data_IF_819530949008
#
_entry.id   IF_819530949008
#
_cell.length_a   1.000
_cell.length_b   1.000
_cell.length_c   1.000
_cell.angle_alpha   90.00
_cell.angle_beta   90.00
_cell.angle_gamma   90.00
#
_symmetry.space_group_name_H-M   'P 1'
#
loop_
_entity.id
_entity.type
_entity.pdbx_description
1 polymer ?
#
# COMPACT_ATOMS: atom_id res chain seq x y z
N UNK A 1 -58.10 -19.51 -59.87
CA UNK A 1 -58.51 -18.13 -59.20
C UNK A 1 -57.25 -17.28 -58.56
N UNK A 2 -56.91 -16.12 -59.43
CA UNK A 2 -55.87 -15.27 -58.79
C UNK A 2 -56.33 -14.55 -57.26
N UNK A 3 -55.81 -14.78 -56.05
CA UNK A 3 -56.11 -13.71 -55.16
C UNK A 3 -56.16 -12.50 -55.39
N UNK A 4 -57.12 -11.78 -54.88
CA UNK A 4 -56.92 -10.26 -54.63
C UNK A 4 -55.89 -9.75 -53.76
N UNK A 5 -54.93 -9.27 -54.52
CA UNK A 5 -53.68 -8.41 -53.48
C UNK A 5 -54.45 -7.84 -52.27
N UNK A 6 -54.37 -8.62 -51.21
CA UNK A 6 -55.05 -8.20 -50.24
C UNK A 6 -54.38 -6.93 -49.75
N UNK A 7 -55.25 -6.10 -48.76
CA UNK A 7 -55.03 -5.07 -48.02
C UNK A 7 -53.96 -5.64 -46.51
N UNK A 8 -53.95 -4.95 -45.56
CA UNK A 8 -52.73 -5.48 -44.27
C UNK A 8 -53.64 -6.61 -43.42
N UNK A 9 -53.22 -6.99 -42.95
CA UNK A 9 -53.72 -8.72 -42.18
C UNK A 9 -54.71 -7.98 -41.32
N UNK A 10 -55.75 -8.39 -40.71
CA UNK A 10 -56.38 -8.27 -39.69
C UNK A 10 -55.74 -8.32 -38.21
N UNK A 11 -55.66 -7.16 -36.97
CA UNK A 11 -54.62 -7.73 -35.69
C UNK A 11 -53.46 -6.87 -36.19
N UNK A 12 -52.44 -6.59 -37.59
CA UNK A 12 -51.36 -6.15 -37.11
C UNK A 12 -50.95 -5.35 -36.88
N UNK A 13 -52.39 -4.05 -37.00
CA UNK A 13 -51.73 -3.00 -35.82
C UNK A 13 -51.65 -2.90 -34.46
N UNK A 14 -52.90 -4.22 -34.00
CA UNK A 14 -52.80 -4.11 -32.48
C UNK A 14 -51.98 -5.00 -32.13
N UNK A 15 -50.60 -5.87 -32.79
CA UNK A 15 -49.79 -6.73 -32.77
C UNK A 15 -48.83 -5.70 -32.81
N UNK A 16 -48.57 -4.36 -33.97
CA UNK A 16 -47.61 -3.44 -33.58
C UNK A 16 -47.74 -2.77 -32.61
N UNK A 17 -48.72 -1.98 -31.75
CA UNK A 17 -48.77 -1.50 -30.48
C UNK A 17 -48.48 -2.25 -29.64
N UNK A 18 -48.69 -3.57 -29.83
CA UNK A 18 -48.03 -4.46 -28.33
C UNK A 18 -46.79 -4.74 -27.88
N UNK A 19 -46.43 -5.09 -29.14
CA UNK A 19 -44.87 -5.32 -29.24
C UNK A 19 -44.34 -4.17 -29.14
N UNK A 20 -44.66 -2.89 -29.49
CA UNK A 20 -43.89 -1.54 -29.00
C UNK A 20 -44.05 -0.96 -27.78
N UNK A 21 -45.27 -1.57 -27.15
CA UNK A 21 -45.26 -1.18 -25.89
C UNK A 21 -44.12 -2.01 -24.84
N UNK A 22 -44.40 -3.43 -25.11
CA UNK A 22 -42.94 -4.38 -24.36
C UNK A 22 -41.65 -3.82 -24.94
N UNK A 23 -40.91 -3.47 -26.00
CA UNK A 23 -40.07 -2.87 -26.19
C UNK A 23 -39.47 -1.47 -25.69
N UNK A 24 -40.82 -0.65 -25.55
CA UNK A 24 -40.55 0.51 -24.67
C UNK A 24 -40.88 0.35 -22.57
N UNK A 25 -41.13 -0.62 -22.60
CA UNK A 25 -40.94 -1.14 -21.13
C UNK A 25 -39.40 -1.78 -20.81
N UNK A 26 -39.23 -2.44 -21.67
CA UNK A 26 -37.96 -3.14 -21.91
C UNK A 26 -36.39 -1.70 -21.58
N UNK A 27 -36.94 -1.45 -22.49
CA UNK A 27 -36.14 0.17 -22.26
C UNK A 27 -36.02 0.81 -21.22
N UNK A 28 -37.17 0.86 -20.33
CA UNK A 28 -37.40 1.65 -19.59
C UNK A 28 -36.54 1.34 -18.29
N UNK A 29 -36.59 -0.58 -18.39
CA UNK A 29 -36.17 -1.36 -17.73
C UNK A 29 -34.52 -1.00 -17.72
N UNK A 30 -34.30 -0.87 -18.76
CA UNK A 30 -32.46 -0.63 -19.17
C UNK A 30 -32.28 0.48 -18.53
N UNK A 31 -33.11 1.46 -18.49
CA UNK A 31 -32.71 3.05 -18.11
C UNK A 31 -32.96 3.17 -16.42
N UNK A 32 -33.67 2.15 -15.84
CA UNK A 32 -33.79 1.98 -13.99
C UNK A 32 -31.83 1.32 -13.96
N UNK A 33 -32.02 0.49 -14.65
CA UNK A 33 -30.61 0.16 -14.16
C UNK A 33 -29.21 1.01 -14.53
N UNK A 34 -29.49 1.75 -15.51
CA UNK A 34 -28.58 2.75 -15.88
C UNK A 34 -28.44 4.04 -14.60
N UNK A 35 -29.41 4.26 -14.06
CA UNK A 35 -29.37 4.65 -12.73
C UNK A 35 -29.00 4.16 -11.52
N UNK A 36 -29.18 2.49 -11.44
CA UNK A 36 -28.62 2.21 -9.88
C UNK A 36 -26.74 2.01 -10.47
N UNK A 37 -26.34 2.26 -11.13
CA UNK A 37 -25.31 2.64 -11.72
C UNK A 37 -24.66 3.81 -11.36
N UNK A 38 -25.39 5.24 -11.52
CA UNK A 38 -25.09 6.13 -10.81
C UNK A 38 -25.17 6.82 -9.64
N UNK A 39 -26.27 5.55 -8.87
CA UNK A 39 -26.44 5.91 -7.57
C UNK A 39 -25.25 4.96 -6.51
N UNK A 40 -24.64 3.88 -7.16
CA UNK A 40 -23.45 2.94 -6.84
C UNK A 40 -22.23 4.10 -6.69
N UNK A 41 -22.39 5.14 -8.04
CA UNK A 41 -21.11 5.80 -8.03
C UNK A 41 -20.89 7.05 -7.36
N UNK A 42 -21.92 7.29 -7.00
CA UNK A 42 -22.13 8.50 -6.06
C UNK A 42 -21.74 7.97 -4.18
N UNK A 43 -22.22 6.57 -3.87
CA UNK A 43 -21.84 6.47 -2.66
C UNK A 43 -20.19 5.87 -3.04
N UNK A 44 -19.76 5.67 -3.85
CA UNK A 44 -18.26 5.28 -3.81
C UNK A 44 -17.40 6.83 -3.55
N UNK A 45 -17.89 7.76 -4.75
CA UNK A 45 -17.34 9.02 -4.15
C UNK A 45 -17.76 9.49 -2.71
N UNK A 46 -18.36 9.44 -2.22
CA UNK A 46 -18.69 9.79 -1.07
C UNK A 46 -18.10 8.90 -0.17
N UNK A 47 -17.91 7.67 -0.20
CA UNK A 47 -16.93 6.81 0.69
C UNK A 47 -15.48 7.75 1.13
N UNK A 48 -14.77 7.91 -0.61
CA UNK A 48 -13.77 8.98 -0.37
C UNK A 48 -13.75 9.72 0.39
N UNK A 49 -14.85 11.14 0.34
CA UNK A 49 -14.88 12.21 1.10
C UNK A 49 -14.39 11.22 2.56
N UNK A 50 -15.31 10.28 3.30
CA UNK A 50 -15.18 9.98 4.69
C UNK A 50 -13.53 9.40 5.18
N UNK A 51 -12.69 9.11 3.65
CA UNK A 51 -11.30 9.14 3.96
C UNK A 51 -10.56 10.33 4.19
N UNK A 52 -10.90 11.55 3.64
CA UNK A 52 -10.07 12.61 3.89
C UNK A 52 -9.37 12.47 5.34
N UNK A 53 -8.40 13.42 5.50
CA UNK A 53 -7.57 13.58 6.61
C UNK A 53 -8.01 14.82 7.22
N UNK A 54 -8.91 15.44 7.68
CA UNK A 54 -9.02 16.70 8.72
C UNK A 54 -7.96 17.58 8.95
N UNK A 55 -6.38 16.97 9.19
CA UNK A 55 -5.43 17.87 9.19
C UNK A 55 -5.08 18.58 8.15
N UNK A 56 -5.28 17.90 6.92
CA UNK A 56 -5.57 18.32 5.72
C UNK A 56 -5.56 20.25 5.66
N UNK A 57 -6.87 20.54 6.56
CA UNK A 57 -7.23 22.12 6.54
C UNK A 57 -6.39 23.07 6.99
N UNK A 58 -5.32 22.51 8.09
CA UNK A 58 -4.84 23.19 9.22
C UNK A 58 -3.21 23.06 8.16
N UNK A 59 -2.54 22.34 7.72
CA UNK A 59 -1.56 22.18 6.79
C UNK A 59 -1.27 23.08 6.30
N UNK A 60 -0.09 23.34 6.08
CA UNK A 60 0.60 24.65 4.37
C UNK A 60 0.54 23.78 3.20
N UNK A 61 -0.13 22.66 3.23
CA UNK A 61 -0.47 22.07 1.86
C UNK A 61 -1.81 22.68 1.13
N UNK A 62 -2.67 22.79 2.27
CA UNK A 62 -4.51 23.22 2.60
C UNK A 62 -4.48 23.92 0.98
N UNK A 63 -3.81 25.29 0.67
CA UNK A 63 -4.16 25.61 -0.77
C UNK A 63 -4.13 25.12 -2.42
N UNK A 64 -3.13 23.86 -2.06
CA UNK A 64 -3.10 22.77 -3.00
C UNK A 64 -3.60 21.90 -3.14
N UNK A 65 -4.32 21.41 -1.77
CA UNK A 65 -5.26 20.25 -1.77
C UNK A 65 -6.84 20.57 -2.18
N UNK A 66 -7.13 21.86 -1.55
CA UNK A 66 -8.36 22.29 -1.07
C UNK A 66 -9.07 22.09 -2.37
N UNK A 67 -8.87 22.50 -3.89
CA UNK A 67 -9.29 22.80 -5.11
C UNK A 67 -9.97 21.26 -5.70
N UNK A 68 -9.13 20.35 -5.40
CA UNK A 68 -9.26 19.11 -5.95
C UNK A 68 -10.32 18.73 -5.51
N UNK A 69 -10.21 18.76 -3.55
CA UNK A 69 -11.52 18.51 -2.70
C UNK A 69 -12.73 19.39 -2.60
N UNK A 70 -12.59 20.18 -3.52
CA UNK A 70 -14.36 21.16 -3.68
C UNK A 70 -14.60 20.76 -4.87
N UNK A 71 -13.98 19.94 -6.17
CA UNK A 71 -14.10 19.76 -6.76
C UNK A 71 -14.79 18.55 -6.67
N UNK A 72 -14.42 17.64 -5.64
CA UNK A 72 -15.19 16.45 -5.34
C UNK A 72 -16.76 16.46 -4.43
N UNK A 73 -16.65 17.68 -3.65
CA UNK A 73 -17.93 17.92 -2.91
C UNK A 73 -18.92 18.67 -4.03
N UNK A 74 -18.29 19.59 -5.21
CA UNK A 74 -19.66 19.36 -5.84
C UNK A 74 -19.75 18.61 -7.11
N UNK A 75 -19.24 17.44 -7.65
CA UNK A 75 -19.59 16.72 -8.28
C UNK A 75 -20.44 15.61 -7.35
N UNK A 76 -20.37 15.66 -5.99
CA UNK A 76 -20.95 14.60 -5.40
C UNK A 76 -22.50 15.85 -5.78
N UNK A 77 -22.46 16.58 -5.33
CA UNK A 77 -23.79 17.21 -5.06
C UNK A 77 -24.39 17.78 -6.37
N UNK A 78 -23.58 17.62 -7.31
CA UNK A 78 -24.63 17.76 -8.49
C UNK A 78 -25.17 16.47 -9.09
N UNK A 79 -24.48 15.04 -8.69
CA UNK A 79 -24.42 14.06 -9.30
C UNK A 79 -26.05 13.38 -8.40
N UNK A 80 -25.69 14.03 -7.07
CA UNK A 80 -27.15 13.57 -6.34
C UNK A 80 -28.43 14.32 -6.80
N UNK A 81 -28.48 15.31 -6.66
CA UNK A 81 -29.51 15.74 -7.74
C UNK A 81 -29.79 15.39 -8.77
N UNK A 82 -28.64 14.91 -10.03
CA UNK A 82 -29.16 14.64 -11.16
C UNK A 82 -30.18 13.06 -10.89
N UNK A 83 -29.73 12.11 -9.94
CA UNK A 83 -30.07 11.40 -9.48
C UNK A 83 -31.71 11.34 -8.67
N UNK A 84 -31.53 11.87 -8.07
CA UNK A 84 -33.31 12.41 -7.11
C UNK A 84 -33.99 12.64 -8.57
N UNK A 85 -33.69 13.52 -9.15
CA UNK A 85 -34.15 13.96 -10.46
C UNK A 85 -34.93 13.17 -11.21
N UNK A 86 -33.60 11.93 -11.98
CA UNK A 86 -34.25 11.30 -12.48
C UNK A 86 -35.03 10.05 -11.87
N UNK A 87 -35.18 9.94 -10.50
CA UNK A 87 -35.62 8.98 -9.39
C UNK A 87 -36.93 8.88 -9.64
N UNK A 88 -37.37 10.93 -9.56
CA UNK A 88 -38.90 12.13 -9.66
C UNK A 88 -39.67 11.51 -11.21
N UNK A 89 -38.80 11.47 -12.33
CA UNK A 89 -38.89 11.40 -13.71
C UNK A 89 -39.89 9.81 -13.87
N UNK A 90 -38.59 8.96 -13.67
CA UNK A 90 -38.83 7.66 -13.55
C UNK A 90 -40.43 6.95 -12.92
N UNK A 91 -40.70 7.50 -12.03
CA UNK A 91 -41.96 7.37 -11.18
C UNK A 91 -43.06 7.37 -12.03
N UNK A 92 -43.21 8.48 -12.78
CA UNK A 92 -44.42 8.83 -13.93
C UNK A 92 -44.17 8.52 -15.31
N UNK A 93 -43.67 7.31 -15.53
CA UNK A 93 -43.56 6.75 -16.82
C UNK A 93 -44.41 6.09 -17.18
N UNK A 94 -45.67 5.84 -17.38
CA UNK A 94 -46.56 4.82 -17.85
C UNK A 94 -45.97 3.51 -18.23
N UNK A 95 -46.32 2.01 -17.34
CA UNK A 95 -46.43 0.26 -18.40
C UNK A 95 -47.31 0.29 -18.70
N UNK A 96 -46.84 -0.95 -19.63
CA UNK A 96 -47.92 -1.28 -20.61
C UNK A 96 -48.84 -1.81 -20.11
N UNK A 97 -49.81 -2.19 -20.23
CA UNK A 97 -50.85 -3.48 -19.82
C UNK A 97 -50.70 -4.62 -20.52
N UNK A 98 -50.15 -5.61 -19.46
CA UNK A 98 -49.43 -6.81 -20.50
C UNK A 98 -50.25 -7.99 -19.96
N UNK A 99 -51.54 -7.49 -19.60
CA UNK A 99 -52.42 -9.05 -18.60
C UNK A 99 -53.79 -8.78 -19.80
N UNK A 100 -53.86 -7.77 -20.61
CA UNK A 100 -54.76 -7.67 -21.60
C UNK A 100 -54.20 -7.78 -22.86
N UNK A 101 -53.71 -8.46 -23.64
CA UNK A 101 -53.43 -8.47 -25.25
C UNK A 101 -54.58 -8.62 -26.16
N UNK A 102 -54.87 -7.47 -26.80
CA UNK A 102 -55.75 -7.46 -27.97
C UNK A 102 -55.73 -8.31 -29.23
N UNK A 103 -54.83 -8.80 -29.31
CA UNK A 103 -53.79 -9.09 -30.63
C UNK A 103 -54.22 -10.44 -30.44
N UNK A 104 -54.05 -11.30 -29.11
CA UNK A 104 -54.94 -13.04 -28.94
C UNK A 104 -55.52 -13.57 -29.62
N UNK A 105 -56.85 -13.16 -29.95
CA UNK A 105 -57.85 -12.78 -30.62
C UNK A 105 -57.72 -13.50 -32.13
N UNK A 106 -56.92 -12.39 -32.58
CA UNK A 106 -56.54 -12.66 -33.96
C UNK A 106 -55.81 -13.68 -34.56
N UNK A 107 -55.07 -14.06 -33.47
CA UNK A 107 -53.88 -15.17 -33.87
C UNK A 107 -54.67 -16.61 -34.42
N UNK A 108 -55.80 -16.82 -34.38
CA UNK A 108 -56.37 -17.60 -34.34
C UNK A 108 -57.14 -17.57 -36.02
N UNK A 109 -57.27 -15.97 -36.19
CA UNK A 109 -58.53 -16.11 -37.02
C UNK A 109 -57.80 -16.83 -38.52
N UNK A 110 -56.29 -16.93 -39.17
CA UNK A 110 -56.17 -17.27 -40.16
C UNK A 110 -56.57 -19.13 -40.09
N UNK A 111 -56.07 -19.50 -38.97
CA UNK A 111 -56.76 -20.81 -38.98
C UNK A 111 -57.76 -21.26 -39.02
N UNK A 112 -58.56 -20.49 -38.60
CA UNK A 112 -59.98 -20.72 -38.48
C UNK A 112 -60.55 -20.46 -40.13
N UNK A 113 -60.02 -19.46 -40.84
CA UNK A 113 -60.66 -19.20 -42.11
C UNK A 113 -60.04 -20.59 -43.07
N UNK A 114 -58.71 -21.06 -43.18
CA UNK A 114 -57.94 -22.54 -43.77
C UNK A 114 -59.37 -23.14 -43.11
N UNK A 115 -59.39 -23.67 -41.80
CA UNK A 115 -60.61 -24.37 -41.59
C UNK A 115 -62.09 -24.51 -42.34
N UNK A 116 -62.34 -23.32 -42.02
CA UNK A 116 -63.63 -23.42 -43.61
C UNK A 116 -63.30 -23.25 -44.58
N UNK A 117 -62.49 -23.11 -45.19
CA UNK A 117 -62.04 -23.17 -46.96
C UNK A 117 -61.99 -24.76 -47.01
N UNK A 118 -61.11 -25.09 -45.97
CA UNK A 118 -61.17 -26.93 -46.54
C UNK A 118 -62.68 -27.50 -46.48
N UNK A 119 -63.24 -27.21 -45.45
CA UNK A 119 -64.16 -27.98 -44.91
C UNK A 119 -65.51 -27.76 -46.10
N UNK A 120 -65.29 -26.24 -46.45
CA UNK A 120 -66.14 -26.15 -47.78
C UNK A 120 -65.99 -26.74 -49.25
N UNK A 121 -64.52 -27.25 -49.24
CA UNK A 121 -63.97 -27.86 -50.48
C UNK A 121 -64.47 -29.21 -50.42
N UNK A 122 -64.29 -30.03 -48.93
CA UNK A 122 -64.55 -31.20 -48.22
C UNK A 122 -66.29 -31.27 -48.58
N UNK A 123 -66.99 -30.57 -48.65
CA UNK A 123 -68.71 -31.06 -48.40
C UNK A 123 -69.11 -30.93 -49.92
N UNK A 124 -68.30 -30.00 -50.66
CA UNK A 124 -68.88 -30.25 -52.21
C UNK A 124 -68.26 -31.35 -53.05
N UNK A 125 -67.78 -32.13 -52.23
CA UNK A 125 -67.50 -33.54 -53.39
C UNK A 125 -68.76 -34.08 -53.72
N UNK A 126 -68.59 -34.94 -54.48
CA UNK A 126 -68.98 -35.77 -55.30
C UNK A 126 -70.02 -36.73 -54.41
N UNK A 127 -69.41 -37.68 -53.14
CA UNK A 127 -69.52 -38.03 -52.49
C UNK A 127 -70.51 -38.03 -51.22
N UNK A 128 -69.90 -36.40 -50.81
CA UNK A 128 -70.27 -36.04 -49.73
C UNK A 128 -71.78 -35.04 -50.13
N UNK A 129 -71.74 -34.35 -51.00
CA UNK A 129 -73.09 -34.19 -52.07
C UNK A 129 -74.19 -35.20 -51.70
N UNK A 130 -73.77 -36.58 -52.34
CA UNK A 130 -74.49 -37.74 -52.82
C UNK A 130 -75.08 -37.87 -51.43
N UNK A 131 -74.28 -38.07 -49.89
CA UNK A 131 -74.10 -38.57 -48.64
C UNK A 131 -75.43 -37.67 -47.77
N UNK A 132 -75.43 -36.25 -48.06
CA UNK A 132 -76.49 -34.81 -47.81
C UNK A 132 -77.75 -35.39 -48.15
N UNK A 133 -77.66 -35.69 -49.62
CA UNK A 133 -79.16 -35.68 -50.60
C UNK A 133 -79.66 -36.89 -50.08
N UNK A 134 -79.17 -38.27 -49.71
CA UNK A 134 -79.73 -39.12 -49.13
C UNK A 134 -79.99 -38.81 -47.65
N UNK A 135 -79.33 -38.52 -46.81
CA UNK A 135 -79.59 -37.82 -45.74
C UNK A 135 -81.19 -37.07 -45.42
N UNK A 136 -81.14 -35.75 -46.42
CA UNK A 136 -82.61 -35.36 -46.75
C UNK A 136 -83.40 -36.42 -46.70
N UNK A 137 -83.59 -37.55 -47.98
CA UNK A 137 -84.66 -38.18 -48.53
C UNK A 137 -85.15 -39.17 -47.74
N UNK A 138 -84.27 -39.60 -46.30
CA UNK A 138 -84.52 -40.16 -45.24
C UNK A 138 -84.79 -39.07 -44.29
N UNK A 139 -84.56 -38.34 -43.91
CA UNK A 139 -85.46 -37.98 -42.66
C UNK A 139 -86.72 -37.80 -42.26
N UNK A 140 -86.47 -38.78 -41.23
CA UNK A 140 -87.73 -38.74 -40.55
C UNK A 140 -87.73 -37.90 -38.40
N UNK A 141 -88.58 -36.90 -38.76
CA UNK A 141 -88.60 -36.19 -37.71
C UNK A 141 -89.08 -37.47 -36.00
N UNK A 142 -88.99 -38.59 -36.15
CA UNK A 142 -89.11 -39.56 -34.90
C UNK A 142 -88.32 -40.15 -34.80
N UNK A 143 -87.18 -40.05 -35.91
CA UNK A 143 -85.84 -40.71 -35.34
C UNK A 143 -84.80 -39.58 -35.84
N UNK A 144 -84.74 -38.97 -35.40
CA UNK A 144 -83.20 -37.99 -35.50
C UNK A 144 -82.05 -38.61 -36.32
N UNK A 145 -81.68 -38.34 -37.44
CA UNK A 145 -80.17 -38.92 -38.16
C UNK A 145 -79.25 -38.00 -37.58
N UNK A 146 -77.95 -37.92 -37.30
CA UNK A 146 -77.04 -37.10 -37.35
C UNK A 146 -76.34 -36.54 -38.31
N UNK A 147 -76.38 -35.35 -39.12
CA UNK A 147 -75.72 -34.72 -40.13
C UNK A 147 -74.80 -35.55 -40.76
N UNK A 148 -74.41 -36.05 -41.81
CA UNK A 148 -73.01 -36.63 -42.75
C UNK A 148 -71.90 -35.87 -42.04
N UNK A 149 -71.15 -36.68 -41.54
CA UNK A 149 -69.73 -35.90 -41.17
C UNK A 149 -69.02 -34.67 -41.75
N UNK A 150 -68.94 -34.47 -42.85
CA UNK A 150 -68.37 -33.56 -43.76
C UNK A 150 -68.88 -32.32 -43.43
N UNK A 151 -70.48 -32.53 -43.69
CA UNK A 151 -71.28 -31.52 -43.43
C UNK A 151 -71.42 -30.70 -41.66
N UNK A 152 -70.97 -32.31 -40.58
CA UNK A 152 -70.99 -31.49 -39.27
C UNK A 152 -69.67 -30.90 -39.19
N UNK A 153 -68.29 -31.04 -39.71
CA UNK A 153 -67.13 -30.64 -39.71
C UNK A 153 -66.95 -28.81 -40.31
N UNK A 154 -68.05 -28.83 -41.53
CA UNK A 154 -68.07 -27.70 -41.84
C UNK A 154 -68.94 -26.95 -41.07
N UNK A 155 -69.71 -26.74 -40.54
CA UNK A 155 -70.81 -25.94 -39.48
C UNK A 155 -70.08 -25.68 -39.00
N UNK A 156 -69.30 -26.92 -37.87
CA UNK A 156 -68.49 -26.51 -36.46
C UNK A 156 -67.54 -25.49 -37.16
N UNK A 157 -66.43 -25.76 -38.03
CA UNK A 157 -65.36 -24.84 -39.10
C UNK A 157 -66.45 -23.50 -38.91
N UNK A 158 -67.16 -23.08 -38.99
CA UNK A 158 -68.12 -21.99 -39.77
C UNK A 158 -68.52 -21.53 -38.58
N UNK A 159 -69.18 -21.87 -37.62
CA UNK A 159 -69.51 -21.72 -36.23
C UNK A 159 -68.44 -21.03 -35.21
N UNK A 160 -66.98 -21.46 -35.55
CA UNK A 160 -65.57 -20.99 -34.45
C UNK A 160 -65.15 -20.05 -35.28
N UNK A 161 -65.74 -19.77 -36.51
CA UNK A 161 -64.66 -18.82 -37.61
C UNK A 161 -65.74 -17.25 -37.31
N UNK A 162 -66.87 -17.37 -37.20
CA UNK A 162 -68.03 -16.42 -36.77
C UNK A 162 -67.80 -16.02 -35.55
N UNK A 163 -67.56 -17.00 -34.70
CA UNK A 163 -67.57 -16.11 -33.18
C UNK A 163 -66.32 -15.85 -33.17
N UNK A 164 -64.97 -15.92 -33.72
CA UNK A 164 -63.75 -15.41 -33.66
C UNK A 164 -64.06 -13.86 -34.43
N UNK A 165 -64.82 -14.05 -35.73
CA UNK A 165 -65.01 -12.40 -36.27
C UNK A 165 -65.91 -11.69 -35.26
N UNK A 166 -66.59 -12.47 -34.88
CA UNK A 166 -67.74 -11.46 -33.73
C UNK A 166 -66.79 -10.69 -33.07
N UNK A 167 -65.86 -11.72 -32.39
CA UNK A 167 -64.83 -11.10 -30.96
C UNK A 167 -63.90 -10.44 -31.84
N UNK A 168 -63.49 -10.39 -32.58
CA UNK A 168 -62.33 -9.80 -33.01
C UNK A 168 -63.40 -8.09 -34.27
N UNK A 169 -64.57 -8.38 -34.01
CA UNK A 169 -65.25 -7.58 -34.65
C UNK A 169 -65.65 -6.74 -33.34
N UNK A 170 -66.30 -6.97 -32.00
CA UNK A 170 -65.94 -6.59 -31.22
C UNK A 170 -64.68 -5.13 -30.90
N UNK A 171 -63.38 -6.16 -30.92
CA UNK A 171 -62.51 -5.37 -30.16
C UNK A 171 -62.10 -4.18 -31.29
N UNK A 172 -62.59 -4.24 -32.57
CA UNK A 172 -62.18 -3.11 -33.56
C UNK A 172 -63.23 -2.27 -33.80
N UNK A 173 -64.48 -2.22 -32.68
CA UNK A 173 -65.74 -1.19 -32.68
C UNK A 173 -65.84 -0.79 -31.70
N UNK A 174 -64.95 -1.32 -30.56
CA UNK A 174 -65.20 -0.84 -29.14
C UNK A 174 -63.60 -0.18 -28.50
N UNK A 175 -62.59 -0.65 -29.13
CA UNK A 175 -61.31 -0.09 -28.09
C UNK A 175 -60.40 0.07 -28.76
N UNK A 176 -60.03 0.52 -30.45
CA UNK A 176 -59.20 0.83 -31.11
C UNK A 176 -58.80 1.97 -30.36
N UNK A 177 -59.20 3.26 -30.93
CA UNK A 177 -58.96 4.07 -30.24
C UNK A 177 -58.65 4.41 -28.99
N UNK A 178 -59.18 3.76 -27.40
CA UNK A 178 -58.15 3.41 -25.99
C UNK A 178 -56.93 2.68 -26.23
N UNK A 179 -56.81 1.79 -27.04
CA UNK A 179 -56.10 1.22 -27.25
C UNK A 179 -54.43 2.10 -28.14
N UNK A 180 -54.61 2.57 -28.74
CA UNK A 180 -54.23 3.78 -29.60
C UNK A 180 -53.10 4.81 -29.05
N UNK A 181 -54.45 5.21 -28.14
CA UNK A 181 -54.25 6.85 -27.01
C UNK A 181 -53.58 5.96 -26.18
N UNK A 182 -53.45 4.57 -25.68
CA UNK A 182 -52.74 4.79 -24.56
C UNK A 182 -51.41 4.00 -24.97
N UNK A 183 -51.21 3.39 -26.26
CA UNK A 183 -49.68 3.57 -26.62
C UNK A 183 -49.09 4.87 -27.32
N UNK A 184 -49.96 5.51 -27.73
CA UNK A 184 -49.29 6.95 -27.97
C UNK A 184 -49.13 7.55 -26.71
N UNK A 185 -49.77 7.43 -25.29
CA UNK A 185 -49.42 8.44 -24.23
C UNK A 185 -47.90 7.81 -23.56
N UNK A 186 -48.05 6.41 -23.39
CA UNK A 186 -47.02 5.53 -23.75
C UNK A 186 -45.47 5.68 -23.48
N UNK A 187 -46.17 6.12 -25.28
CA UNK A 187 -44.70 6.82 -26.35
C UNK A 187 -43.85 8.05 -25.99
N UNK A 188 -45.35 9.08 -25.78
CA UNK A 188 -44.81 10.49 -25.36
C UNK A 188 -43.87 10.83 -23.50
N UNK A 189 -44.54 9.64 -23.22
CA UNK A 189 -43.86 9.51 -22.10
C UNK A 189 -42.72 9.04 -21.84
N UNK A 190 -42.20 7.88 -22.62
CA UNK A 190 -41.39 7.49 -22.83
C UNK A 190 -40.18 8.52 -23.54
N UNK A 191 -40.72 9.30 -24.63
CA UNK A 191 -39.82 10.18 -25.06
C UNK A 191 -39.47 11.64 -24.16
N UNK A 192 -40.89 11.98 -23.27
CA UNK A 192 -40.62 12.95 -22.55
C UNK A 192 -39.67 12.95 -21.13
N UNK A 193 -39.24 11.19 -20.85
CA UNK A 193 -38.44 11.19 -20.14
C UNK A 193 -37.08 11.02 -20.54
N UNK A 194 -36.77 10.35 -21.70
CA UNK A 194 -35.43 10.68 -22.51
C UNK A 194 -35.23 12.07 -22.79
N UNK A 195 -35.92 13.13 -23.11
CA UNK A 195 -35.05 14.41 -23.64
C UNK A 195 -34.90 14.48 -22.42
N UNK A 196 -36.14 14.60 -21.06
CA UNK A 196 -35.50 14.88 -19.91
C UNK A 196 -34.04 14.38 -19.35
N UNK A 197 -33.72 13.21 -19.51
CA UNK A 197 -32.41 12.85 -19.11
C UNK A 197 -31.74 13.09 -19.45
N UNK A 198 -31.52 13.22 -21.10
CA UNK A 198 -31.02 14.24 -21.55
C UNK A 198 -30.16 15.54 -21.65
N UNK A 199 -30.95 16.05 -21.53
CA UNK A 199 -31.02 17.24 -20.88
C UNK A 199 -30.23 17.86 -19.39
N UNK A 200 -30.49 16.85 -18.49
CA UNK A 200 -30.52 16.56 -16.83
C UNK A 200 -28.69 16.43 -17.23
N UNK A 201 -28.46 15.19 -18.16
CA UNK A 201 -27.15 14.48 -18.04
C UNK A 201 -26.33 15.52 -19.46
N UNK A 202 -26.70 16.43 -20.02
CA UNK A 202 -26.09 17.82 -20.66
C UNK A 202 -25.40 19.07 -19.07
N UNK A 203 -26.69 19.51 -18.59
CA UNK A 203 -26.42 20.29 -17.48
C UNK A 203 -25.61 19.18 -16.23
N UNK A 204 -25.26 18.36 -16.00
CA UNK A 204 -24.73 17.40 -14.93
C UNK A 204 -22.90 18.02 -15.74
N UNK A 205 -23.07 17.06 -17.27
CA UNK A 205 -21.36 16.91 -16.92
C UNK A 205 -21.23 18.45 -17.82
N UNK A 206 -21.62 19.63 -18.09
CA UNK A 206 -21.50 21.08 -18.18
C UNK A 206 -21.40 21.72 -16.59
N UNK A 207 -21.58 21.44 -15.62
CA UNK A 207 -21.57 21.28 -14.23
C UNK A 207 -20.37 21.13 -13.64
N UNK A 208 -20.11 19.72 -13.48
CA UNK A 208 -18.93 18.87 -13.37
C UNK A 208 -17.72 19.74 -13.92
N UNK A 209 -17.51 19.51 -15.54
CA UNK A 209 -16.39 20.26 -16.34
C UNK A 209 -16.43 21.92 -15.70
N UNK A 210 -17.08 22.85 -15.50
CA UNK A 210 -16.65 24.27 -14.93
C UNK A 210 -16.12 23.94 -13.70
N UNK A 211 -16.56 23.07 -12.71
CA UNK A 211 -15.96 22.46 -11.59
C UNK A 211 -14.38 22.08 -11.73
N UNK A 212 -14.12 21.20 -12.39
CA UNK A 212 -12.70 20.79 -12.78
C UNK A 212 -12.03 21.95 -13.47
N UNK A 213 -12.20 22.68 -13.96
CA UNK A 213 -11.80 23.55 -14.79
C UNK A 213 -11.31 24.67 -14.32
N UNK A 214 -12.17 24.97 -12.64
CA UNK A 214 -11.56 26.14 -11.86
C UNK A 214 -11.05 25.43 -10.46
N UNK A 215 -11.34 24.02 -10.41
CA UNK A 215 -10.12 23.31 -9.80
C UNK A 215 -8.53 23.56 -10.39
N UNK A 216 -8.39 22.86 -11.75
CA UNK A 216 -7.36 22.70 -12.23
C UNK A 216 -6.86 24.59 -12.18
N UNK A 217 -7.78 25.59 -12.60
CA UNK A 217 -7.18 26.89 -12.45
C UNK A 217 -6.76 27.29 -11.28
N UNK A 218 -6.96 27.51 -9.95
CA UNK A 218 -6.71 27.35 -8.75
C UNK A 218 -5.42 26.49 -8.41
N UNK A 219 -5.41 25.36 -8.70
CA UNK A 219 -4.22 24.62 -8.79
C UNK A 219 -2.53 25.20 -9.36
N UNK A 220 -3.24 25.78 -10.98
CA UNK A 220 -1.90 26.26 -11.53
C UNK A 220 -1.94 27.78 -10.82
N UNK A 221 -2.66 28.02 -10.25
CA UNK A 221 -2.63 29.64 -9.61
C UNK A 221 -1.58 29.31 -8.23
N UNK A 222 -1.07 28.00 -7.75
CA UNK A 222 -0.55 27.73 -6.78
C UNK A 222 1.16 27.95 -6.80
N UNK A 223 1.54 28.67 -6.27
CA UNK A 223 3.41 29.17 -6.63
C UNK A 223 4.19 28.14 -5.62
N UNK A 224 4.26 27.16 -5.91
CA UNK A 224 5.66 26.49 -5.52
C UNK A 224 6.42 27.60 -4.45
N UNK A 225 7.07 28.10 -5.30
CA UNK A 225 8.00 29.18 -4.88
C UNK A 225 7.49 29.95 -3.46
N UNK A 226 6.22 30.56 -3.62
CA UNK A 226 6.07 31.29 -2.41
C UNK A 226 5.20 30.49 -1.51
N UNK A 227 5.17 29.35 -1.50
CA UNK A 227 4.65 28.08 -0.33
C UNK A 227 6.17 27.41 0.32
N UNK A 228 7.08 27.58 -0.40
CA UNK A 228 8.45 26.89 0.40
C UNK A 228 9.35 28.29 0.56
N UNK A 229 9.57 29.43 -0.03
CA UNK A 229 10.37 30.85 0.35
C UNK A 229 10.53 30.85 2.11
N UNK A 230 8.99 30.44 2.54
CA UNK A 230 9.53 31.18 3.97
C UNK A 230 9.94 30.18 5.02
N UNK A 231 9.89 28.39 4.38
CA UNK A 231 10.74 27.56 4.70
C UNK A 231 12.47 27.79 4.80
N UNK A 232 12.76 28.70 3.45
CA UNK A 232 14.10 28.27 3.33
C UNK A 232 14.81 29.33 4.25
N UNK A 233 13.93 30.45 4.58
CA UNK A 233 14.41 31.65 5.59
C UNK A 233 13.97 31.15 6.85
N UNK A 234 13.29 30.68 7.53
CA UNK A 234 13.42 29.91 8.73
C UNK A 234 14.41 28.71 8.77
N UNK A 235 14.91 27.90 7.96
CA UNK A 235 15.93 27.20 8.15
C UNK A 235 17.64 28.33 8.15
N UNK A 236 17.52 28.99 7.39
CA UNK A 236 18.40 29.72 7.51
C UNK A 236 19.03 30.41 9.02
N UNK A 237 17.30 30.66 9.13
CA UNK A 237 17.69 31.16 11.11
C UNK A 237 17.45 29.86 11.92
N UNK A 238 17.01 29.03 12.06
CA UNK A 238 17.42 28.05 12.24
C UNK A 238 19.11 27.70 12.62
N UNK A 239 20.00 27.51 11.24
CA UNK A 239 21.23 27.37 11.09
C UNK A 239 21.54 28.79 12.18
N UNK A 240 21.38 29.66 12.02
CA UNK A 240 21.85 30.92 13.18
C UNK A 240 21.64 30.87 14.57
N UNK A 241 21.08 29.98 14.97
CA UNK A 241 20.31 29.31 16.59
C UNK A 241 21.68 29.39 16.94
N UNK A 242 21.83 30.02 17.87
CA UNK A 242 23.06 29.43 18.99
C UNK A 242 23.27 28.17 19.62
N UNK A 243 22.40 26.99 19.21
CA UNK A 243 21.95 25.54 19.56
C UNK A 243 22.87 25.09 18.36
N UNK A 244 23.04 25.43 17.30
CA UNK A 244 23.65 24.83 16.10
C UNK A 244 24.99 25.31 16.28
N UNK A 245 25.63 26.22 17.01
CA UNK A 245 26.99 26.75 16.87
C UNK A 245 27.52 25.36 17.79
N UNK A 246 28.77 25.22 17.64
CA UNK A 246 29.77 24.18 18.36
C UNK A 246 30.47 24.95 19.54
N UNK A 247 30.19 24.38 20.70
CA UNK A 247 30.34 24.77 22.20
C UNK A 247 32.10 24.99 22.10
N UNK A 248 32.50 25.86 22.39
CA UNK A 248 34.37 25.96 22.21
C UNK A 248 34.39 25.24 24.14
N UNK A 249 35.73 24.72 23.69
CA UNK A 249 36.13 24.07 24.94
C UNK A 249 37.46 25.18 25.36
N UNK A 250 37.23 25.53 26.56
CA UNK A 250 38.46 26.50 27.23
C UNK A 250 39.07 25.51 28.50
N UNK A 251 40.40 25.60 28.20
CA UNK A 251 41.32 25.25 29.33
C UNK A 251 41.34 26.66 30.47
N UNK A 252 40.34 26.67 31.70
CA UNK A 252 40.05 27.22 32.85
C UNK A 252 41.43 27.52 33.56
N UNK A 253 42.34 26.65 33.54
CA UNK A 253 43.61 26.48 34.72
C UNK A 253 44.39 27.37 33.83
N UNK A 254 44.25 28.02 32.47
CA UNK A 254 45.18 28.72 31.97
C UNK A 254 44.33 29.95 31.40
N UNK A 255 43.79 30.29 31.99
CA UNK A 255 43.08 31.86 32.04
C UNK A 255 42.04 31.75 30.82
N UNK A 256 41.27 30.42 30.41
CA UNK A 256 40.39 30.25 29.52
C UNK A 256 40.51 30.38 28.04
N UNK A 257 41.77 29.57 28.12
CA UNK A 257 42.38 29.52 26.41
C UNK A 257 41.47 28.59 25.63
N UNK A 258 41.70 28.52 24.34
CA UNK A 258 40.70 27.46 23.29
C UNK A 258 41.54 26.27 23.23
N UNK A 259 40.99 25.17 23.39
CA UNK A 259 41.87 24.17 23.06
C UNK A 259 40.43 22.98 22.64
N UNK A 260 40.76 21.67 21.74
CA UNK A 260 40.19 21.01 21.37
C UNK A 260 40.23 19.73 22.28
N UNK A 261 39.12 19.04 22.84
CA UNK A 261 38.89 18.06 24.15
C UNK A 261 39.67 16.83 23.29
N UNK A 262 40.96 15.78 23.64
CA UNK A 262 41.07 14.68 23.02
C UNK A 262 41.53 13.59 24.22
N UNK A 263 41.81 14.41 25.18
CA UNK A 263 41.88 13.06 25.91
C UNK A 263 40.51 13.37 27.39
N UNK A 264 40.02 12.40 28.16
CA UNK A 264 39.21 12.30 29.05
C UNK A 264 37.61 12.13 28.29
N UNK A 265 37.58 11.66 26.99
CA UNK A 265 36.66 11.61 26.44
C UNK A 265 35.18 10.65 26.81
N UNK A 266 34.22 10.59 26.12
CA UNK A 266 33.58 8.97 26.44
C UNK A 266 33.83 7.93 25.76
N UNK A 267 33.81 6.65 26.28
CA UNK A 267 34.67 5.34 25.96
C UNK A 267 34.06 5.21 24.54
N UNK A 268 33.47 5.62 23.78
CA UNK A 268 33.06 5.34 22.43
C UNK A 268 33.98 6.35 21.33
N UNK A 269 34.16 7.58 21.91
CA UNK A 269 34.80 8.66 21.44
C UNK A 269 36.35 8.21 21.48
N UNK A 270 36.68 7.77 22.52
CA UNK A 270 38.47 7.26 22.89
C UNK A 270 38.64 6.01 22.04
N UNK A 271 37.67 5.43 21.96
CA UNK A 271 38.13 4.10 21.39
C UNK A 271 37.88 4.39 19.94
N UNK A 272 37.47 5.68 18.98
CA UNK A 272 37.54 5.94 17.87
C UNK A 272 38.84 6.60 17.74
N UNK A 273 39.24 7.39 18.67
CA UNK A 273 40.43 8.06 18.44
C UNK A 273 41.67 7.49 18.99
N UNK A 274 41.90 6.35 19.60
CA UNK A 274 42.92 5.56 19.60
C UNK A 274 42.87 4.53 18.41
N UNK A 275 42.02 4.29 17.66
CA UNK A 275 41.76 3.16 16.39
C UNK A 275 42.44 4.16 15.34
N UNK A 276 42.39 5.39 15.22
CA UNK A 276 42.70 6.62 14.31
C UNK A 276 44.41 6.47 14.44
N UNK A 277 44.53 6.03 15.72
CA UNK A 277 46.25 6.48 16.32
C UNK A 277 47.22 5.31 15.55
N UNK A 278 46.40 3.89 16.06
CA UNK A 278 47.11 2.52 15.19
C UNK A 278 47.12 2.36 13.98
N UNK A 279 46.36 3.07 13.36
CA UNK A 279 45.64 2.79 11.79
C UNK A 279 46.96 3.04 11.26
N UNK A 280 47.68 3.99 11.60
CA UNK A 280 48.48 4.64 10.70
C UNK A 280 49.85 4.31 10.89
N UNK A 281 49.80 2.99 11.76
CA UNK A 281 51.23 2.25 11.62
C UNK A 281 52.09 2.25 13.06
N UNK A 282 51.84 1.19 13.63
CA UNK A 282 53.06 1.42 15.16
C UNK A 282 53.99 0.33 14.80
N UNK A 283 54.90 0.83 14.26
CA UNK A 283 56.40 -0.31 14.19
C UNK A 283 56.90 -0.78 15.70
N UNK A 284 57.22 -1.59 16.07
CA UNK A 284 57.59 -2.62 16.98
C UNK A 284 56.97 -1.95 18.58
N UNK A 285 56.07 -2.57 19.37
CA UNK A 285 55.08 -1.99 20.70
C UNK A 285 56.38 -2.62 21.63
N UNK A 286 58.04 -2.00 21.15
CA UNK A 286 58.80 -2.57 22.40
C UNK A 286 59.04 -1.05 23.16
N UNK A 287 58.63 -0.84 24.31
CA UNK A 287 59.10 -0.26 25.86
C UNK A 287 57.88 0.96 26.54
N UNK A 288 57.76 0.97 27.33
CA UNK A 288 56.74 1.29 28.37
C UNK A 288 57.17 2.94 28.19
N UNK A 289 57.00 3.71 27.73
CA UNK A 289 56.93 5.17 27.04
C UNK A 289 55.72 5.50 28.42
N UNK A 290 56.07 6.50 29.03
CA UNK A 290 55.45 7.11 30.17
C UNK A 290 54.02 7.78 29.45
N UNK A 291 52.92 7.56 29.90
CA UNK A 291 51.71 8.90 29.45
C UNK A 291 52.05 10.33 29.36
N UNK A 292 52.08 10.97 28.51
CA UNK A 292 52.17 12.44 28.55
C UNK A 292 51.74 12.73 30.03
N UNK A 293 52.73 14.00 30.70
CA UNK A 293 52.36 14.83 31.66
C UNK A 293 50.94 16.10 31.07
N UNK A 294 50.24 15.97 32.51
CA UNK A 294 49.07 16.82 31.68
C UNK A 294 48.96 18.28 31.02
N UNK A 295 50.50 18.89 31.66
CA UNK A 295 50.95 20.29 30.48
C UNK A 295 50.90 19.90 29.23
N UNK A 296 52.10 18.69 28.80
CA UNK A 296 52.41 18.26 27.22
C UNK A 296 50.98 17.74 26.93
N UNK A 297 49.70 17.38 27.58
CA UNK A 297 48.43 16.99 26.67
C UNK A 297 47.63 18.45 26.51
N UNK A 298 47.52 19.11 27.46
CA UNK A 298 47.03 20.43 27.33
C UNK A 298 47.75 21.16 25.87
N UNK A 299 49.01 20.85 25.86
CA UNK A 299 49.55 21.89 24.58
C UNK A 299 49.41 21.38 23.64
N UNK A 300 49.28 19.48 23.42
CA UNK A 300 48.68 19.22 22.39
C UNK A 300 47.14 19.41 21.75
N UNK A 301 46.16 19.68 22.72
CA UNK A 301 44.77 19.79 22.55
C UNK A 301 44.81 21.63 22.16
N UNK A 302 45.84 22.19 22.52
CA UNK A 302 45.82 23.71 21.89
C UNK A 302 46.63 23.71 20.60
N UNK A 303 47.48 23.49 20.77
CA UNK A 303 48.26 23.32 19.44
C UNK A 303 47.37 22.90 18.08
N UNK A 304 46.81 21.66 17.83
CA UNK A 304 45.72 21.39 17.18
C UNK A 304 44.17 21.75 17.12
N UNK A 305 43.77 22.38 17.88
CA UNK A 305 42.21 23.60 18.07
C UNK A 305 41.80 22.95 16.61
N UNK A 306 42.29 23.42 15.54
CA UNK A 306 41.45 23.80 14.19
C UNK A 306 42.18 22.44 13.30
N UNK A 307 42.88 21.68 13.65
CA UNK A 307 43.17 20.61 12.70
C UNK A 307 42.57 19.41 13.22
N UNK A 308 42.47 18.10 12.10
CA UNK A 308 41.95 16.77 12.63
C UNK A 308 42.67 16.02 13.34
N UNK A 309 42.78 15.09 13.69
CA UNK A 309 44.22 14.29 14.65
C UNK A 309 44.51 13.52 13.21
N UNK A 310 44.40 13.18 11.74
CA UNK A 310 45.45 12.78 11.08
C UNK A 310 46.23 13.88 10.78
N UNK A 311 45.96 15.31 11.20
CA UNK A 311 47.50 15.88 11.18
C UNK A 311 48.05 15.97 12.11
N UNK A 312 47.50 15.32 13.27
CA UNK A 312 48.19 15.75 14.70
C UNK A 312 49.26 14.21 14.40
N UNK A 313 49.04 13.46 13.75
CA UNK A 313 49.37 12.41 13.49
C UNK A 313 49.97 12.46 12.58
N UNK A 314 49.94 13.14 11.49
CA UNK A 314 51.03 13.13 10.12
C UNK A 314 52.20 13.91 10.16
N UNK A 315 51.98 15.07 11.29
CA UNK A 315 53.14 15.94 11.88
C UNK A 315 54.01 15.13 12.92
N UNK A 316 54.01 13.60 13.09
CA UNK A 316 54.55 12.82 13.98
C UNK A 316 55.70 11.90 13.37
N UNK A 317 56.02 12.08 12.19
CA UNK A 317 56.36 11.44 10.90
C UNK A 317 58.20 11.17 11.07
N UNK A 318 58.89 11.39 12.40
CA UNK A 318 60.47 11.45 12.45
C UNK A 318 60.77 9.51 13.05
N UNK A 319 61.56 9.30 12.41
CA UNK A 319 62.67 8.54 13.68
C UNK A 319 62.36 8.50 14.93
N UNK A 320 62.27 9.87 15.38
CA UNK A 320 62.29 9.98 16.97
C UNK A 320 60.57 10.01 17.57
N UNK A 321 59.85 9.32 16.64
CA UNK A 321 58.13 10.19 17.10
C UNK A 321 58.04 8.78 17.33
N UNK A 322 58.37 7.53 17.20
CA UNK A 322 57.60 6.54 17.69
C UNK A 322 57.22 6.26 19.47
N UNK A 323 58.12 6.85 20.24
CA UNK A 323 57.83 7.04 21.51
C UNK A 323 56.68 7.89 21.97
N UNK A 324 56.73 9.21 20.72
CA UNK A 324 55.78 9.68 21.14
C UNK A 324 54.39 9.40 20.63
N UNK A 325 54.35 8.53 19.99
CA UNK A 325 52.83 7.91 19.28
C UNK A 325 52.71 7.20 20.92
N UNK A 326 53.41 6.34 21.14
CA UNK A 326 52.75 5.77 22.36
C UNK A 326 52.51 6.40 23.24
N UNK A 327 53.09 7.57 23.86
CA UNK A 327 53.05 8.30 24.75
C UNK A 327 51.60 8.78 24.66
N UNK A 328 51.38 9.53 23.09
CA UNK A 328 49.85 9.68 22.87
C UNK A 328 48.52 8.54 23.27
N UNK A 329 48.98 7.79 23.02
CA UNK A 329 48.08 6.11 22.83
C UNK A 329 47.96 5.94 23.73
N UNK A 330 49.16 5.43 24.73
CA UNK A 330 48.56 5.85 26.95
C UNK A 330 47.97 6.93 27.44
N UNK A 331 48.06 8.19 26.93
CA UNK A 331 47.53 9.34 27.25
C UNK A 331 46.01 8.95 26.91
N UNK A 332 45.54 9.18 25.87
CA UNK A 332 44.22 8.67 25.63
C UNK A 332 43.71 7.49 26.09
N UNK A 333 44.44 6.32 26.66
CA UNK A 333 43.72 5.51 27.27
C UNK A 333 43.48 5.65 28.80
N UNK A 334 44.32 6.53 29.28
CA UNK A 334 44.62 7.01 30.67
C UNK A 334 44.26 7.91 31.31
N UNK A 335 44.03 8.80 30.57
CA UNK A 335 43.15 10.30 30.65
C UNK A 335 41.92 9.99 30.71
N UNK A 336 41.45 9.26 30.01
CA UNK A 336 39.79 8.85 30.25
C UNK A 336 39.41 7.87 31.17
N UNK A 337 38.65 7.93 31.87
CA UNK A 337 37.98 6.52 32.90
C UNK A 337 38.39 5.21 32.20
N UNK A 338 38.81 4.02 33.03
CA UNK A 338 38.48 3.14 32.87
C UNK A 338 37.52 2.75 31.71
N UNK A 339 37.97 2.12 30.67
CA UNK A 339 37.38 1.34 29.69
C UNK A 339 36.76 -0.24 30.24
N UNK A 340 37.41 -0.68 31.11
CA UNK A 340 36.85 -1.62 31.77
C UNK A 340 36.38 -1.72 32.96
N UNK A 341 35.51 -1.81 33.77
CA UNK A 341 35.61 -1.24 35.12
C UNK A 341 36.15 -2.38 35.70
N UNK A 342 36.74 -3.05 36.77
CA UNK A 342 37.39 -4.35 37.04
C UNK A 342 37.45 -3.59 38.99
N UNK A 343 36.53 -4.23 39.57
CA UNK A 343 36.82 -4.19 41.22
C UNK A 343 37.81 -4.68 41.98
N UNK A 344 38.22 -4.62 42.59
CA UNK A 344 39.53 -5.14 43.50
C UNK A 344 39.33 -6.45 44.16
N UNK A 345 37.74 -6.92 44.23
CA UNK A 345 37.46 -8.28 44.57
C UNK A 345 37.35 -9.23 43.47
N UNK A 346 37.03 -8.59 42.32
CA UNK A 346 37.22 -9.62 41.44
C UNK A 346 38.23 -9.63 40.87
N UNK A 347 39.24 -8.88 40.88
CA UNK A 347 40.82 -9.41 40.90
C UNK A 347 41.54 -10.08 41.68
N UNK A 348 41.37 -9.69 42.97
CA UNK A 348 41.86 -11.26 43.83
C UNK A 348 40.89 -12.44 43.58
N UNK A 349 39.83 -12.19 43.08
CA UNK A 349 38.98 -13.89 43.07
C UNK A 349 39.27 -14.57 41.55
N UNK A 350 39.66 -13.83 40.21
CA UNK A 350 39.97 -14.31 39.25
C UNK A 350 41.48 -14.01 38.90
N UNK A 351 42.83 -13.82 40.12
CA UNK A 351 44.11 -13.67 39.83
C UNK A 351 44.89 -15.55 39.15
N UNK A 352 43.79 -16.30 39.16
CA UNK A 352 43.97 -17.36 38.52
C UNK A 352 43.62 -17.41 36.88
N UNK A 353 42.80 -16.69 36.20
CA UNK A 353 42.37 -16.66 35.34
C UNK A 353 40.56 -16.93 35.46
N UNK A 354 39.66 -16.29 34.52
CA UNK A 354 38.18 -16.19 34.33
C UNK A 354 37.66 -17.46 33.77
N UNK A 355 36.87 -18.40 34.27
CA UNK A 355 36.10 -19.17 33.71
C UNK A 355 35.05 -18.17 32.52
N UNK A 356 35.14 -19.54 31.45
CA UNK A 356 34.08 -18.43 30.41
C UNK A 356 33.05 -18.00 30.73
N UNK A 357 31.86 -19.06 31.60
CA UNK A 357 30.70 -18.99 32.32
C UNK A 357 30.97 -17.56 32.99
N UNK A 358 31.51 -16.91 33.59
CA UNK A 358 31.51 -15.92 33.99
C UNK A 358 32.17 -14.31 33.55
N UNK A 359 33.06 -14.33 32.81
CA UNK A 359 33.31 -13.51 31.82
C UNK A 359 31.96 -12.69 31.45
N UNK A 360 30.68 -13.16 31.08
CA UNK A 360 29.78 -12.16 30.82
C UNK A 360 29.38 -11.70 32.22
N UNK A 361 29.41 -11.97 33.15
CA UNK A 361 28.94 -10.80 33.89
C UNK A 361 30.10 -9.50 34.67
N UNK A 362 31.55 -9.84 33.72
CA UNK A 362 32.50 -8.50 33.13
C UNK A 362 32.21 -7.65 32.20
N UNK A 363 31.33 -8.51 31.50
CA UNK A 363 30.95 -7.88 30.45
C UNK A 363 29.68 -6.54 30.63
N UNK A 364 29.17 -6.91 31.51
CA UNK A 364 27.84 -5.96 31.95
C UNK A 364 28.80 -4.63 32.76
N UNK A 365 29.83 -4.79 32.51
CA UNK A 365 30.57 -3.78 33.34
C UNK A 365 31.02 -2.65 32.49
N UNK A 366 31.09 -3.03 31.25
CA UNK A 366 31.10 -2.34 29.97
C UNK A 366 29.89 -1.47 29.97
N UNK A 367 30.27 -0.30 29.57
CA UNK A 367 29.27 0.39 28.68
C UNK A 367 28.83 -0.36 27.04
N UNK A 368 27.46 -0.71 27.61
CA UNK A 368 26.92 -1.59 26.22
C UNK A 368 26.93 -0.98 24.72
N UNK A 369 26.86 0.17 24.50
CA UNK A 369 27.14 1.12 23.01
C UNK A 369 28.51 0.88 22.67
N UNK A 370 29.67 0.98 23.99
CA UNK A 370 31.12 0.85 23.56
C UNK A 370 31.61 -0.77 23.68
N UNK A 371 30.71 -1.31 23.93
CA UNK A 371 31.28 -2.69 24.77
C UNK A 371 32.39 -3.35 23.23
N UNK A 372 31.48 -3.81 22.52
CA UNK A 372 32.26 -4.31 21.13
C UNK A 372 33.15 -3.64 21.27
N UNK A 373 33.34 -2.45 20.27
CA UNK A 373 34.56 -1.30 20.46
C UNK A 373 35.86 -1.34 21.12
N UNK A 374 35.34 -1.31 22.35
CA UNK A 374 36.25 -1.45 23.63
C UNK A 374 36.60 -2.87 23.11
N UNK A 375 36.57 -3.94 23.22
CA UNK A 375 36.61 -5.28 23.21
C UNK A 375 37.61 -5.55 22.09
N UNK A 376 37.31 -4.97 21.01
CA UNK A 376 38.20 -5.20 19.43
C UNK A 376 39.37 -4.57 19.73
N UNK A 377 39.49 -3.34 20.40
CA UNK A 377 40.55 -2.41 20.36
C UNK A 377 41.46 -2.80 21.64
N UNK A 378 41.08 -3.54 22.69
CA UNK A 378 41.56 -4.64 23.30
C UNK A 378 42.75 -5.53 23.15
N UNK A 379 41.51 -6.28 22.39
CA UNK A 379 42.00 -7.20 21.35
C UNK A 379 43.14 -6.94 20.50
N UNK A 380 43.14 -5.81 19.68
CA UNK A 380 44.43 -5.33 18.41
C UNK A 380 45.43 -5.07 19.12
N UNK A 381 45.20 -4.44 20.45
CA UNK A 381 46.32 -3.82 20.91
C UNK A 381 47.66 -5.07 21.66
N UNK A 382 46.77 -6.39 21.84
CA UNK A 382 46.95 -7.08 22.68
C UNK A 382 48.02 -8.01 21.07
N UNK A 383 47.38 -8.22 20.32
CA UNK A 383 48.11 -8.80 19.50
C UNK A 383 49.00 -7.96 18.50
N UNK A 384 48.72 -6.60 18.44
CA UNK A 384 49.76 -5.96 17.89
C UNK A 384 51.17 -5.80 18.65
N UNK A 385 51.14 -5.77 20.53
CA UNK A 385 52.10 -5.72 21.42
C UNK A 385 52.70 -7.05 21.42
N UNK A 386 52.43 -8.52 20.63
CA UNK A 386 52.84 -9.73 20.86
C UNK A 386 53.70 -10.04 19.75
N UNK A 387 53.74 -9.08 18.91
CA UNK A 387 54.54 -9.41 17.68
C UNK A 387 55.83 -9.00 17.84
N UNK A 388 56.32 -8.38 18.80
CA UNK A 388 58.63 -8.44 18.67
C UNK A 388 58.35 -8.87 19.92
N UNK A 389 59.47 -9.46 19.48
CA UNK A 389 60.50 -10.61 20.53
C UNK A 389 61.38 -9.75 21.69
N UNK A 390 61.54 -10.16 22.52
CA UNK A 390 61.59 -11.60 23.70
C UNK A 390 60.91 -10.90 25.20
N UNK A 391 59.70 -10.59 24.92
CA UNK A 391 59.13 -10.27 26.42
C UNK A 391 57.93 -11.54 26.39
N UNK A 392 57.46 -11.57 27.56
CA UNK A 392 56.67 -12.63 27.99
C UNK A 392 55.05 -12.41 27.42
N UNK A 393 54.20 -12.73 27.30
CA UNK A 393 52.86 -12.31 26.82
C UNK A 393 52.30 -12.31 28.41
N UNK A 394 52.45 -12.63 29.48
CA UNK A 394 52.12 -12.41 30.63
C UNK A 394 52.24 -10.68 30.93
N UNK A 395 53.34 -10.12 30.72
CA UNK A 395 53.93 -8.59 30.92
C UNK A 395 53.06 -7.54 29.65
N UNK A 396 52.90 -7.94 28.19
CA UNK A 396 52.11 -7.24 27.94
C UNK A 396 50.64 -7.13 28.00
N UNK A 397 49.94 -8.35 28.97
CA UNK A 397 48.69 -8.42 29.34
C UNK A 397 48.29 -7.53 30.47
N UNK A 398 49.32 -7.33 31.51
CA UNK A 398 49.68 -6.75 32.32
C UNK A 398 49.60 -4.70 31.92
N UNK A 399 50.36 -4.57 31.08
CA UNK A 399 50.25 -3.36 30.52
C UNK A 399 49.06 -3.18 29.88
N UNK A 400 48.18 -3.77 28.98
CA UNK A 400 47.29 -3.99 28.42
C UNK A 400 46.06 -3.86 29.06
N UNK A 401 46.35 -4.31 30.54
CA UNK A 401 45.39 -4.33 31.99
C UNK A 401 45.44 -2.70 32.59
N UNK A 402 46.56 -2.18 32.47
CA UNK A 402 46.66 -1.49 33.22
C UNK A 402 45.93 -0.08 32.04
N UNK A 403 46.31 -0.34 30.92
CA UNK A 403 45.87 0.84 30.05
C UNK A 403 44.02 0.92 29.88
N UNK A 404 43.29 -0.13 29.88
CA UNK A 404 42.53 -0.72 29.40
C UNK A 404 41.42 -0.37 31.53
N UNK A 405 41.93 -0.57 32.28
CA UNK A 405 41.48 -0.62 33.69
C UNK A 405 41.68 0.23 34.60
N UNK A 406 43.13 0.76 34.33
CA UNK A 406 43.92 1.31 34.82
C UNK A 406 44.55 0.46 36.44
N UNK A 407 44.29 -0.46 36.19
CA UNK A 407 45.04 -1.43 37.81
C UNK A 407 46.36 -2.56 36.63
N UNK A 408 47.12 -2.86 37.24
CA UNK A 408 48.29 -3.67 36.65
C UNK A 408 47.98 -4.99 36.96
N UNK A 409 47.71 -4.84 37.99
CA UNK A 409 46.91 -6.87 38.54
C UNK A 409 45.93 -7.71 38.03
N UNK A 410 44.93 -7.15 36.58
CA UNK A 410 43.96 -7.41 35.81
C UNK A 410 44.57 -7.68 34.81
N UNK A 411 45.59 -8.28 34.90
CA UNK A 411 46.30 -8.91 33.56
C UNK A 411 44.95 -10.20 33.51
N UNK A 412 45.13 -11.75 34.13
CA UNK A 412 45.04 -12.43 34.01
C UNK A 412 43.48 -12.33 33.71
N UNK A 413 42.79 -11.47 33.92
CA UNK A 413 40.90 -10.89 33.45
C UNK A 413 41.65 -11.07 32.09
N UNK A 414 42.02 -9.74 32.23
CA UNK A 414 42.57 -9.21 30.54
C UNK A 414 42.39 -9.84 29.47
N UNK A 415 43.76 -10.87 29.67
CA UNK A 415 44.20 -12.27 28.52
C UNK A 415 43.27 -13.02 28.55
N UNK A 416 42.26 -13.26 29.47
CA UNK A 416 41.46 -14.53 29.55
C UNK A 416 39.92 -13.63 28.33
N UNK A 417 39.88 -12.26 29.00
CA UNK A 417 38.97 -11.70 27.99
C UNK A 417 39.12 -12.03 26.71
N UNK A 418 40.50 -11.33 26.26
CA UNK A 418 40.33 -11.21 24.52
C UNK A 418 41.19 -12.98 24.23
N UNK A 419 41.05 -13.80 24.75
CA UNK A 419 41.37 -15.12 24.73
C UNK A 419 40.24 -15.74 24.01
N UNK A 420 38.70 -15.71 24.96
CA UNK A 420 37.46 -16.19 25.08
C UNK A 420 36.51 -15.36 24.83
N UNK A 421 36.44 -14.63 24.69
CA UNK A 421 35.25 -13.34 24.05
C UNK A 421 35.47 -13.13 22.63
N UNK A 422 34.38 -12.89 22.16
CA UNK A 422 34.54 -12.69 20.33
C UNK A 422 33.67 -11.10 20.54
N UNK A 423 34.69 -10.47 20.14
CA UNK A 423 34.36 -8.85 20.21
C UNK A 423 33.55 -8.35 19.24
N UNK A 424 32.72 -9.28 17.98
CA UNK A 424 32.18 -9.16 17.22
C UNK A 424 30.75 -9.56 17.21
N UNK A 425 30.88 -10.78 17.84
CA UNK A 425 29.77 -11.50 17.77
C UNK A 425 28.77 -10.87 19.72
N UNK A 426 29.67 -9.99 20.24
CA UNK A 426 29.84 -9.69 22.09
C UNK A 426 28.83 -10.82 22.96
N UNK A 427 30.16 -12.24 22.48
CA UNK A 427 29.37 -13.31 23.45
C UNK A 427 31.14 -14.01 23.63
N UNK A 428 30.75 -15.20 24.62
CA UNK A 428 32.12 -15.95 24.65
C UNK A 428 32.13 -16.98 23.71
N UNK A 429 33.27 -17.07 23.12
CA UNK A 429 33.32 -18.81 21.96
C UNK A 429 33.04 -19.66 22.89
N UNK A 430 32.13 -20.69 21.78
CA UNK A 430 32.19 -21.90 22.10
C UNK A 430 33.44 -22.99 23.02
N UNK A 431 32.80 -23.72 24.05
CA UNK A 431 33.70 -24.49 24.91
C UNK A 431 34.60 -25.81 23.87
N UNK A 432 35.74 -25.22 24.36
CA UNK A 432 37.12 -25.90 23.63
C UNK A 432 37.75 -24.95 22.68
N UNK A 433 36.94 -23.45 22.05
CA UNK A 433 37.18 -22.37 21.25
C UNK A 433 38.01 -21.12 21.73
N UNK A 434 39.31 -20.84 21.13
CA UNK A 434 39.82 -19.55 21.77
C UNK A 434 41.31 -18.90 20.86
N UNK A 435 41.36 -17.66 21.12
CA UNK A 435 42.30 -17.26 20.23
C UNK A 435 43.04 -17.27 20.75
N UNK A 436 44.13 -18.06 19.70
CA UNK A 436 45.52 -18.80 19.34
C UNK A 436 46.46 -17.83 20.46
N UNK A 437 46.97 -18.24 21.60
CA UNK A 437 47.95 -17.89 22.69
C UNK A 437 49.03 -18.90 22.90
N UNK A 438 50.32 -18.62 22.00
CA UNK A 438 51.67 -19.56 22.58
C UNK A 438 52.12 -18.78 24.02
N UNK A 439 53.17 -19.01 24.19
CA UNK A 439 53.91 -19.30 25.80
C UNK A 439 54.49 -17.57 25.36
N UNK A 440 54.75 -17.23 23.99
CA UNK A 440 55.07 -15.61 23.85
C UNK A 440 54.59 -14.81 23.28
N UNK A 441 52.89 -15.21 22.60
CA UNK A 441 52.33 -14.77 21.60
C UNK A 441 50.83 -14.69 21.66
N UNK A 442 49.94 -13.71 21.71
CA UNK A 442 48.64 -13.46 20.94
C UNK A 442 48.29 -13.19 19.64
N UNK A 443 47.79 -13.93 18.57
CA UNK A 443 47.94 -13.71 17.55
C UNK A 443 45.97 -13.49 17.27
N UNK A 444 45.56 -12.89 16.32
CA UNK A 444 44.27 -13.00 15.87
C UNK A 444 43.37 -14.29 15.62
N UNK A 445 44.01 -14.93 15.23
CA UNK A 445 43.65 -16.61 14.90
C UNK A 445 42.82 -17.15 15.83
N UNK A 446 41.75 -17.59 15.94
CA UNK A 446 40.93 -18.35 16.76
C UNK A 446 40.74 -19.86 15.96
N UNK A 447 41.42 -20.73 17.38
CA UNK A 447 41.49 -22.33 17.13
C UNK A 447 40.56 -22.86 18.09
N UNK A 448 40.79 -24.00 18.00
CA UNK A 448 40.32 -25.51 18.87
C UNK A 448 41.55 -25.41 19.72
N UNK A 449 41.13 -25.62 21.34
CA UNK A 449 42.31 -25.89 22.05
C UNK A 449 43.10 -26.67 22.43
N UNK A 450 42.03 -27.86 21.93
CA UNK A 450 42.81 -29.67 21.95
C UNK A 450 42.99 -29.77 20.75
N UNK A 451 43.01 -28.98 19.98
CA UNK A 451 43.63 -29.49 18.34
C UNK A 451 44.70 -27.83 17.92
N UNK A 452 44.30 -27.57 17.96
CA UNK A 452 45.32 -26.04 17.47
C UNK A 452 44.84 -25.85 15.87
N UNK A 453 43.85 -26.57 15.50
CA UNK A 453 43.12 -26.09 14.27
C UNK A 453 42.41 -25.13 13.76
N UNK A 454 42.98 -24.21 13.09
CA UNK A 454 41.76 -22.93 13.05
C UNK A 454 40.32 -23.47 13.23
N UNK A 455 39.33 -22.33 13.26
CA UNK A 455 37.56 -22.16 13.79
C UNK A 455 37.53 -21.38 13.02
N UNK A 456 36.67 -22.49 12.04
CA UNK A 456 35.62 -21.71 10.97
C UNK A 456 34.14 -21.10 11.23
N UNK A 457 34.00 -19.93 11.05
CA UNK A 457 32.78 -19.80 11.95
C UNK A 457 31.81 -20.01 10.68
N UNK A 458 30.56 -20.77 10.78
CA UNK A 458 29.95 -20.39 9.99
C UNK A 458 28.68 -19.19 10.13
N UNK A 459 28.65 -19.22 8.61
CA UNK A 459 28.49 -17.34 8.21
C UNK A 459 26.64 -17.22 9.58
#
# INVERSE_FOLDING_TARGET
MAMPAYGTKPGTAFKTVYQGGIYMDEFMAMMKTRMEVEAQYLDQISKLKDSWNPKWRESGVWPLISPILGHFEEEITRRNAFVDGLQARFAHVTQSDTENNPYRSFESLEQAYLACSQADTDVQTPSSQSALQKWYSTFDPRYPRRFPEPDLVYRRAISRQHDLVKECGHLHSTKPEDIMEKHQQHSEDVKSFIGGCLSSIADLVAAISRSCSTATSNIRSFTSASFISPRHDEIEDERSHIYMREYEYRLYHRDGELARPYFGLAAPDTVQLVNQVLDIGVGGLLYRSNALNASAAFELEKRYLNEPIHQIIASMDSESDWQWRMKLLNSLLLFTKPLILIDATQVKQYRGGVPRRKLQGLMESIDFEARSATLQLMVRILVEMTWDKPVTATWEAEHVGWLFTHQGDTWPIIRDIGRKWDPERDCPFPEGVERKTDDNQMTEEIVWSNSGLPYMREA
#
